data_IF_502402173192
#
_entry.id   IF_502402173192
#
_cell.length_a   1.000
_cell.length_b   1.000
_cell.length_c   1.000
_cell.angle_alpha   90.00
_cell.angle_beta   90.00
_cell.angle_gamma   90.00
#
_symmetry.space_group_name_H-M   'P 1'
#
loop_
_entity.id
_entity.type
_entity.pdbx_description
1 polymer ?
#
# COMPACT_ATOMS: atom_id res chain seq x y z
N UNK A 1 16.18 9.43 -8.65
CA UNK A 1 15.28 8.93 -7.65
C UNK A 1 14.20 7.90 -8.97
N UNK A 2 14.22 6.88 -8.45
CA UNK A 2 14.03 5.84 -8.65
C UNK A 2 12.07 5.89 -8.66
N UNK A 3 11.31 5.59 -9.93
CA UNK A 3 10.05 5.45 -9.59
C UNK A 3 9.34 4.42 -10.06
N UNK A 4 7.76 3.61 -9.11
CA UNK A 4 7.40 2.38 -9.09
C UNK A 4 6.17 3.04 -9.46
N UNK A 5 5.35 2.21 -10.51
CA UNK A 5 3.68 2.35 -10.47
C UNK A 5 3.01 0.60 -9.77
N UNK A 6 2.08 0.82 -8.83
CA UNK A 6 1.32 -0.44 -8.79
C UNK A 6 0.05 -0.08 -9.46
N UNK A 7 -0.62 -1.19 -9.67
CA UNK A 7 -1.48 -1.35 -10.23
C UNK A 7 -2.88 -2.25 -9.44
N UNK A 8 -4.34 -1.91 -9.28
CA UNK A 8 -4.59 -3.29 -8.22
C UNK A 8 -5.77 -2.46 -7.76
N UNK A 9 -6.51 -3.44 -6.93
CA UNK A 9 -7.52 -2.86 -5.76
C UNK A 9 -6.82 -2.94 -4.93
N UNK A 10 -8.01 -2.14 -4.00
CA UNK A 10 -7.29 -1.73 -2.36
C UNK A 10 -8.32 -1.76 -1.72
N UNK A 11 -8.26 -2.09 -0.79
CA UNK A 11 -9.22 -2.37 0.87
C UNK A 11 -8.91 -1.94 1.96
N UNK A 12 -9.58 -2.05 3.00
CA UNK A 12 -9.34 -1.73 4.69
C UNK A 12 -9.32 -2.76 5.16
N UNK A 13 -8.28 -3.32 5.26
CA UNK A 13 -8.17 -4.25 6.74
C UNK A 13 -8.49 -3.78 8.02
N UNK A 14 -9.49 -4.19 8.39
CA UNK A 14 -10.16 -4.00 9.19
C UNK A 14 -10.01 -5.40 10.51
N UNK A 15 -9.37 -4.95 11.69
CA UNK A 15 -9.35 -5.89 12.80
C UNK A 15 -10.04 -6.03 14.39
N UNK A 16 -11.13 -5.64 14.56
CA UNK A 16 -12.16 -5.31 15.67
C UNK A 16 -11.48 -5.98 16.68
N UNK A 17 -10.64 -6.80 17.42
CA UNK A 17 -10.10 -7.10 18.39
C UNK A 17 -9.20 -6.19 18.79
N UNK A 18 -8.61 -5.51 17.70
CA UNK A 18 -7.40 -4.86 17.94
C UNK A 18 -7.70 -3.56 18.06
N UNK A 19 -9.29 -3.00 17.96
CA UNK A 19 -9.42 -1.87 17.88
C UNK A 19 -8.47 -0.93 16.24
N UNK A 20 -8.25 -1.69 15.46
CA UNK A 20 -7.26 -0.98 14.43
C UNK A 20 -8.16 -0.96 12.74
N UNK A 21 -7.46 -0.65 11.97
CA UNK A 21 -7.48 -0.41 10.70
C UNK A 21 -6.77 -0.39 10.35
N UNK A 22 -6.30 -0.87 9.07
CA UNK A 22 -5.11 -0.56 8.07
C UNK A 22 -5.80 -0.26 6.46
N UNK A 23 -4.61 0.49 6.00
CA UNK A 23 -4.71 0.34 4.22
C UNK A 23 -4.48 -0.68 3.96
N UNK A 24 -4.60 -1.76 2.82
CA UNK A 24 -4.75 -2.78 2.24
C UNK A 24 -5.00 -3.02 0.91
N UNK A 25 -4.63 -4.26 0.46
CA UNK A 25 -4.18 -4.30 -0.59
C UNK A 25 -3.17 -4.47 -1.41
N UNK A 26 -2.72 -5.30 -2.54
CA UNK A 26 -1.59 -5.63 -3.19
C UNK A 26 -0.87 -4.84 -3.35
N UNK A 27 -1.29 -4.24 -4.63
CA UNK A 27 -0.84 -3.11 -5.16
C UNK A 27 -0.65 -1.16 -4.23
N UNK A 28 -1.70 -1.60 -2.74
CA UNK A 28 -1.24 -0.08 -1.94
C UNK A 28 0.12 -0.80 -1.16
N UNK A 29 0.17 -1.95 -0.76
CA UNK A 29 1.27 -2.76 -0.06
C UNK A 29 2.60 -2.59 -0.71
N UNK A 30 2.34 -3.00 -1.59
CA UNK A 30 3.66 -3.23 -2.82
C UNK A 30 4.13 -1.92 -2.24
N UNK A 31 3.54 -0.11 -2.93
CA UNK A 31 3.56 0.78 -3.12
C UNK A 31 3.99 1.40 -1.95
N UNK A 32 3.36 0.89 -0.73
CA UNK A 32 3.76 1.74 1.04
C UNK A 32 5.42 1.08 0.87
N UNK A 33 5.43 -0.47 0.81
CA UNK A 33 6.92 -1.13 0.71
C UNK A 33 8.56 -0.69 0.24
N UNK A 34 7.79 0.14 -1.00
CA UNK A 34 8.88 0.81 -2.27
C UNK A 34 9.28 2.22 -1.58
N UNK A 35 8.96 2.89 -0.71
CA UNK A 35 9.07 3.72 0.01
C UNK A 35 10.19 3.49 1.41
N UNK A 36 10.30 2.73 1.60
CA UNK A 36 10.84 2.45 2.98
C UNK A 36 12.85 1.90 1.76
N UNK A 37 12.53 1.95 0.88
CA UNK A 37 13.99 1.31 0.03
C UNK A 37 14.07 2.98 -1.13
N UNK A 38 13.57 3.57 -0.69
CA UNK A 38 13.97 5.33 -1.44
C UNK A 38 13.26 5.40 -2.91
N UNK A 39 12.45 4.81 -3.13
CA UNK A 39 11.97 4.44 -4.52
C UNK A 39 10.27 5.47 -4.39
N UNK A 40 9.88 6.51 -5.19
CA UNK A 40 8.90 7.23 -5.51
C UNK A 40 7.96 6.30 -5.96
N UNK A 41 6.64 5.71 -5.05
CA UNK A 41 5.68 4.96 -5.79
C UNK A 41 4.16 5.84 -6.26
N UNK A 42 3.93 5.25 -7.02
CA UNK A 42 2.55 6.09 -7.14
C UNK A 42 1.27 4.03 -7.25
N UNK A 43 0.45 4.46 -6.54
CA UNK A 43 -0.44 3.50 -6.64
C UNK A 43 -2.24 3.69 -7.34
N UNK A 44 -1.94 3.25 -8.45
CA UNK A 44 -3.46 3.44 -9.33
C UNK A 44 -4.27 2.26 -8.81
N UNK A 45 -5.78 2.13 -8.65
CA UNK A 45 -6.70 1.58 -8.96
C UNK A 45 -8.16 2.15 -9.60
#
# INVERSE_FOLDING_TARGET
MKTLATIGDNCVDIYPQLNKAFSGGNAVNVAVYCTRYGIQPGCIT
#
